data_IF_393819882851
#
_entry.id   IF_393819882851
#
_cell.length_a   1.000
_cell.length_b   1.000
_cell.length_c   1.000
_cell.angle_alpha   90.00
_cell.angle_beta   90.00
_cell.angle_gamma   90.00
#
_symmetry.space_group_name_H-M   'P 1'
#
loop_
_entity.id
_entity.type
_entity.pdbx_description
1 polymer ?
#
# COMPACT_ATOMS: atom_id res chain seq x y z
N UNK A 1 -0.19 9.62 59.82
CA UNK A 1 -0.65 8.72 58.18
C UNK A 1 0.15 8.03 58.33
N UNK A 2 -0.42 6.57 57.87
CA UNK A 2 1.00 5.59 57.60
C UNK A 2 0.87 5.42 56.11
N UNK A 3 2.00 6.03 55.65
CA UNK A 3 2.85 5.58 54.67
C UNK A 3 2.77 4.67 53.37
N UNK A 4 1.64 4.21 52.45
CA UNK A 4 1.84 3.13 52.11
C UNK A 4 3.11 2.68 50.72
N UNK A 5 3.92 1.66 51.09
CA UNK A 5 5.40 1.77 50.76
C UNK A 5 4.66 1.41 48.99
N UNK A 6 5.51 2.26 47.60
CA UNK A 6 5.40 1.92 46.34
C UNK A 6 5.83 0.55 46.51
N UNK A 7 5.35 -0.10 45.78
CA UNK A 7 6.13 -1.34 45.34
C UNK A 7 6.77 -1.53 43.74
N UNK A 8 7.68 -1.11 43.68
CA UNK A 8 8.59 -0.53 42.54
C UNK A 8 8.53 -2.89 42.18
N UNK A 9 7.79 -2.92 41.32
CA UNK A 9 7.85 -4.50 40.36
C UNK A 9 9.08 -3.96 39.79
N UNK A 10 10.38 -4.05 39.62
CA UNK A 10 10.89 -5.03 38.62
C UNK A 10 10.75 -5.98 38.04
N UNK A 11 9.86 -6.17 36.79
CA UNK A 11 9.84 -6.79 35.76
C UNK A 11 11.36 -7.51 35.15
N UNK A 12 11.96 -8.58 35.62
CA UNK A 12 13.12 -8.74 34.50
C UNK A 12 12.11 -9.75 33.44
N UNK A 13 12.21 -9.42 32.71
CA UNK A 13 11.17 -9.76 31.17
C UNK A 13 12.08 -10.90 30.38
N UNK A 14 13.29 -12.16 30.79
CA UNK A 14 13.63 -13.31 30.04
C UNK A 14 13.45 -12.83 28.66
N UNK A 15 14.33 -12.04 28.24
CA UNK A 15 14.86 -11.90 26.59
C UNK A 15 14.64 -13.26 25.72
N UNK A 16 13.14 -13.77 25.32
CA UNK A 16 13.33 -14.70 24.55
C UNK A 16 14.07 -14.02 22.76
N UNK A 17 15.66 -15.22 22.87
CA UNK A 17 15.79 -14.89 21.16
C UNK A 17 14.69 -14.40 20.54
N UNK A 18 14.59 -13.40 19.75
CA UNK A 18 14.21 -12.77 18.09
C UNK A 18 12.76 -12.10 18.54
N UNK A 19 12.11 -11.68 19.14
CA UNK A 19 10.80 -11.15 19.19
C UNK A 19 11.08 -9.99 20.09
N UNK A 20 10.98 -8.93 19.36
CA UNK A 20 11.09 -7.36 20.14
C UNK A 20 9.33 -7.62 20.66
N UNK A 21 9.04 -7.44 21.85
CA UNK A 21 7.70 -7.16 22.27
C UNK A 21 7.66 -5.81 22.20
N UNK A 22 6.79 -5.05 21.63
CA UNK A 22 6.39 -3.22 21.49
C UNK A 22 5.97 -3.25 23.20
N UNK A 23 6.71 -2.66 23.47
CA UNK A 23 6.27 -2.35 24.46
C UNK A 23 4.64 -1.58 25.44
N UNK A 24 4.22 -1.22 24.17
CA UNK A 24 2.76 -1.35 24.75
C UNK A 24 1.69 -2.42 24.66
N UNK A 25 2.47 -3.41 24.15
CA UNK A 25 2.29 -4.94 24.36
C UNK A 25 2.01 -5.62 25.63
N UNK A 26 2.99 -4.96 26.26
CA UNK A 26 3.58 -5.65 27.81
C UNK A 26 3.06 -4.42 28.47
N UNK A 27 2.54 -3.59 28.97
CA UNK A 27 1.54 -2.71 29.29
C UNK A 27 0.19 -3.15 28.90
N UNK A 28 0.08 -3.25 27.81
CA UNK A 28 -1.45 -3.96 27.77
C UNK A 28 -1.72 -5.48 28.45
N UNK A 29 -0.49 -6.00 28.33
CA UNK A 29 -0.77 -7.65 28.86
C UNK A 29 -0.65 -7.26 30.25
N UNK A 30 0.14 -6.58 31.12
CA UNK A 30 0.00 -6.44 32.46
C UNK A 30 -1.52 -5.76 32.98
N UNK A 31 -2.39 -5.03 32.08
CA UNK A 31 -3.60 -4.59 32.48
C UNK A 31 -4.28 -5.61 32.31
N UNK A 32 -4.06 -6.43 31.35
CA UNK A 32 -5.19 -7.13 31.27
C UNK A 32 -5.20 -8.50 32.16
N UNK A 33 -3.69 -8.89 32.49
CA UNK A 33 -4.08 -9.68 33.96
C UNK A 33 -4.34 -8.93 35.33
N UNK A 34 -4.37 -7.57 35.57
CA UNK A 34 -4.94 -7.21 36.84
C UNK A 34 -6.68 -6.93 36.74
N UNK A 35 -7.05 -7.01 35.37
CA UNK A 35 -8.68 -6.59 35.41
C UNK A 35 -9.11 -8.36 35.67
N UNK A 36 -8.50 -9.14 35.72
CA UNK A 36 -8.44 -10.59 35.96
C UNK A 36 -8.34 -10.81 37.48
N UNK A 37 -7.50 -10.59 37.96
CA UNK A 37 -7.19 -10.57 39.28
C UNK A 37 -8.64 -9.68 39.99
N UNK A 38 -9.08 -8.52 39.60
CA UNK A 38 -9.81 -7.86 40.17
C UNK A 38 -11.23 -8.47 39.98
N UNK A 39 -11.63 -9.18 39.27
CA UNK A 39 -12.83 -10.57 39.16
C UNK A 39 -12.43 -11.44 40.15
N UNK A 40 -11.45 -11.82 40.56
CA UNK A 40 -11.12 -12.82 41.67
C UNK A 40 -11.19 -12.57 43.02
N UNK A 41 -11.06 -11.00 43.00
CA UNK A 41 -11.58 -10.59 44.04
C UNK A 41 -13.09 -10.15 44.78
N UNK A 42 -13.65 -10.52 43.40
CA UNK A 42 -15.29 -9.75 43.47
C UNK A 42 -15.71 -11.29 43.76
N UNK A 43 -15.18 -11.97 42.97
CA UNK A 43 -16.10 -13.95 43.12
C UNK A 43 -15.75 -13.91 45.04
N UNK A 44 -14.35 -13.94 45.40
CA UNK A 44 -14.03 -13.93 46.65
C UNK A 44 -15.29 -13.40 47.79
N UNK A 45 -15.32 -11.97 47.46
CA UNK A 45 -16.01 -10.81 48.60
C UNK A 45 -17.62 -10.78 48.02
N UNK A 46 -18.04 -10.78 46.84
CA UNK A 46 -19.39 -11.17 46.66
C UNK A 46 -20.11 -12.81 46.56
N UNK A 47 -19.58 -13.30 46.87
CA UNK A 47 -19.97 -15.24 46.59
C UNK A 47 -20.92 -14.98 45.44
N UNK A 48 -20.10 -14.78 44.96
CA UNK A 48 -20.48 -14.83 43.44
C UNK A 48 -20.34 -16.33 42.71
N UNK A 49 -21.40 -17.26 42.50
CA UNK A 49 -21.03 -18.72 42.11
C UNK A 49 -20.17 -18.85 40.87
N UNK A 50 -19.14 -19.82 40.48
CA UNK A 50 -18.26 -20.26 39.66
C UNK A 50 -18.64 -19.58 37.99
N UNK A 51 -19.89 -20.43 37.97
CA UNK A 51 -20.82 -20.51 36.93
C UNK A 51 -21.17 -18.58 36.50
N UNK A 52 -21.76 -17.91 37.30
CA UNK A 52 -21.89 -16.62 37.17
C UNK A 52 -20.47 -16.22 36.39
N UNK A 53 -19.79 -15.97 37.19
CA UNK A 53 -18.22 -15.70 36.22
C UNK A 53 -17.80 -16.45 35.49
N UNK A 54 -18.19 -17.53 34.82
CA UNK A 54 -17.87 -17.73 33.82
C UNK A 54 -18.87 -17.03 32.82
N UNK A 55 -20.30 -17.16 33.22
CA UNK A 55 -20.93 -16.53 31.63
C UNK A 55 -20.59 -15.02 31.48
N UNK A 56 -20.57 -14.78 32.49
CA UNK A 56 -19.49 -12.73 32.69
C UNK A 56 -18.05 -12.90 31.90
N UNK A 57 -17.38 -13.72 32.15
CA UNK A 57 -16.72 -13.50 30.97
C UNK A 57 -16.40 -13.94 29.85
N UNK A 58 -17.46 -15.13 29.29
CA UNK A 58 -17.53 -15.25 28.08
C UNK A 58 -18.45 -14.29 27.47
N UNK A 59 -19.50 -13.55 28.31
CA UNK A 59 -20.58 -12.15 27.26
C UNK A 59 -19.61 -11.37 27.03
N UNK A 60 -18.53 -11.38 28.09
CA UNK A 60 -17.27 -10.01 27.82
C UNK A 60 -16.40 -10.25 26.62
N UNK A 61 -16.02 -11.19 26.59
CA UNK A 61 -15.15 -11.85 25.64
C UNK A 61 -15.63 -12.10 24.22
N UNK A 62 -16.88 -12.08 24.15
CA UNK A 62 -17.39 -12.02 22.80
C UNK A 62 -18.02 -10.91 22.31
N UNK A 63 -18.58 -9.93 23.53
CA UNK A 63 -18.63 -8.33 23.14
C UNK A 63 -16.97 -7.74 22.90
N UNK A 64 -16.91 -7.77 23.20
CA UNK A 64 -14.83 -7.44 22.67
C UNK A 64 -14.57 -7.64 21.92
N UNK A 65 -14.58 -9.05 21.20
CA UNK A 65 -14.61 -9.95 20.27
C UNK A 65 -15.32 -9.01 18.89
N UNK A 66 -16.64 -8.74 18.88
CA UNK A 66 -17.37 -8.00 18.20
C UNK A 66 -16.44 -6.39 18.07
N UNK A 67 -16.52 -5.84 18.80
CA UNK A 67 -15.55 -4.49 18.92
C UNK A 67 -14.22 -4.72 18.02
N UNK A 68 -13.71 -5.70 18.27
CA UNK A 68 -12.41 -6.14 17.80
C UNK A 68 -12.75 -6.03 16.00
N UNK A 69 -13.89 -7.10 15.95
CA UNK A 69 -13.99 -7.21 14.05
C UNK A 69 -14.75 -5.83 13.24
N UNK A 70 -15.18 -5.04 14.39
CA UNK A 70 -15.66 -3.54 13.97
C UNK A 70 -14.30 -2.76 13.50
N UNK A 71 -13.40 -2.90 14.07
CA UNK A 71 -12.39 -2.05 14.57
C UNK A 71 -11.34 -3.06 12.90
N UNK A 72 -11.36 -3.68 12.89
CA UNK A 72 -10.61 -4.66 11.67
C UNK A 72 -11.07 -4.29 10.52
N UNK A 73 -12.70 -4.10 10.23
CA UNK A 73 -13.69 -4.14 9.29
C UNK A 73 -12.86 -2.22 8.81
N UNK A 74 -13.07 -1.38 9.62
CA UNK A 74 -12.88 0.07 9.31
C UNK A 74 -11.63 0.27 9.43
N UNK A 75 -10.57 -0.18 10.12
CA UNK A 75 -8.94 -0.51 9.24
C UNK A 75 -9.04 -0.66 7.87
N UNK A 76 -9.63 -1.77 7.45
CA UNK A 76 -9.29 -1.90 6.27
C UNK A 76 -10.08 -1.53 5.42
N UNK A 77 -11.44 -0.55 5.49
CA UNK A 77 -12.01 0.68 4.95
C UNK A 77 -10.95 1.76 4.58
N UNK A 78 -10.70 2.07 5.66
CA UNK A 78 -9.94 3.43 5.78
C UNK A 78 -8.36 3.43 5.23
N UNK A 79 -7.72 1.46 5.01
CA UNK A 79 -6.64 1.63 4.18
C UNK A 79 -7.02 1.68 2.79
N UNK A 80 -7.81 1.00 2.18
CA UNK A 80 -8.50 1.31 0.81
C UNK A 80 -8.89 2.74 0.62
N UNK A 81 -9.90 3.40 1.87
CA UNK A 81 -9.87 4.80 1.20
C UNK A 81 -8.47 5.56 1.17
N UNK A 82 -7.92 5.13 1.96
CA UNK A 82 -6.49 6.37 2.02
C UNK A 82 -5.26 5.66 0.81
N UNK A 83 -5.43 4.77 0.36
CA UNK A 83 -4.76 4.05 -0.89
C UNK A 83 -5.53 4.84 -2.32
N UNK A 84 -6.66 4.93 -2.52
CA UNK A 84 -7.27 6.14 -3.31
C UNK A 84 -7.48 7.41 -3.51
N UNK A 85 -6.80 7.42 -2.18
CA UNK A 85 -6.68 9.04 -1.68
C UNK A 85 -5.36 9.32 -2.23
N UNK A 86 -4.41 8.34 -1.64
CA UNK A 86 -2.77 8.62 -2.18
C UNK A 86 -2.46 8.60 -3.58
N UNK A 87 -3.43 7.67 -4.48
CA UNK A 87 -3.16 7.63 -5.70
C UNK A 87 -3.55 8.61 -6.25
N UNK A 88 -4.72 9.63 -6.03
CA UNK A 88 -5.43 10.61 -6.50
C UNK A 88 -4.54 12.16 -6.38
N UNK A 89 -3.47 11.89 -5.38
CA UNK A 89 -2.35 12.62 -4.86
C UNK A 89 -1.26 12.43 -5.85
N UNK A 90 -0.58 11.36 -6.67
CA UNK A 90 -0.30 11.10 -7.22
C UNK A 90 1.28 10.24 -6.42
N UNK A 91 0.75 9.83 -5.39
CA UNK A 91 1.52 8.75 -4.52
C UNK A 91 1.80 7.67 -4.71
N UNK A 92 2.81 6.97 -4.65
CA UNK A 92 3.50 5.58 -5.53
C UNK A 92 3.10 5.07 -4.14
N UNK A 93 2.81 3.45 -4.06
CA UNK A 93 2.42 2.63 -3.36
C UNK A 93 3.25 2.27 -2.25
N UNK A 94 4.75 2.40 -2.24
CA UNK A 94 5.63 2.83 -1.66
C UNK A 94 5.61 3.93 -0.57
N UNK A 95 5.56 5.21 -1.00
CA UNK A 95 5.07 6.52 -0.50
C UNK A 95 3.75 5.96 0.41
N UNK A 96 2.89 5.71 0.17
CA UNK A 96 1.57 5.35 0.91
C UNK A 96 1.84 3.77 2.10
N UNK A 97 2.93 2.78 1.43
CA UNK A 97 3.11 1.90 2.76
C UNK A 97 3.84 2.58 3.39
N UNK A 98 4.61 3.61 3.10
CA UNK A 98 5.97 4.24 4.77
C UNK A 98 4.94 4.85 4.91
N UNK A 99 3.93 5.88 4.97
CA UNK A 99 3.53 6.68 5.44
C UNK A 99 1.93 6.79 6.04
N UNK A 100 0.91 6.22 5.22
CA UNK A 100 -0.18 6.44 4.61
C UNK A 100 -0.22 5.04 5.84
N UNK A 101 -0.05 3.91 5.03
CA UNK A 101 -0.72 2.99 5.76
C UNK A 101 0.23 2.46 7.40
N UNK A 102 1.13 2.96 7.62
CA UNK A 102 1.92 2.54 8.83
C UNK A 102 1.50 4.25 10.06
N UNK A 103 0.81 4.53 9.47
CA UNK A 103 -0.05 6.00 10.05
C UNK A 103 -1.25 5.50 10.91
N UNK A 104 -2.20 4.84 9.76
CA UNK A 104 -3.15 3.87 9.70
C UNK A 104 -2.82 2.64 10.88
N UNK A 105 -1.84 1.95 10.49
CA UNK A 105 -1.58 0.94 11.86
C UNK A 105 -1.15 2.17 13.10
N UNK A 106 -0.59 2.72 13.36
CA UNK A 106 -0.18 3.55 14.93
C UNK A 106 -1.48 4.31 15.40
N UNK A 107 -2.33 4.23 14.50
CA UNK A 107 -3.82 5.16 14.98
C UNK A 107 -4.70 4.18 15.38
N UNK A 108 -4.57 2.52 14.67
CA UNK A 108 -5.83 1.65 15.11
C UNK A 108 -5.06 1.28 16.50
N UNK A 109 -3.74 1.09 16.29
CA UNK A 109 -2.85 0.35 17.59
C UNK A 109 -3.02 1.53 18.78
N UNK A 110 -3.21 2.55 18.79
CA UNK A 110 -3.75 3.35 19.40
C UNK A 110 -5.75 2.89 19.83
N UNK A 111 -6.34 3.18 19.08
CA UNK A 111 -7.95 2.76 19.28
C UNK A 111 -8.16 1.54 19.79
N UNK A 112 -6.94 0.31 19.82
CA UNK A 112 -7.13 -1.10 20.33
C UNK A 112 -6.86 -0.98 21.96
N UNK A 113 -5.88 -0.05 22.12
CA UNK A 113 -5.41 0.40 23.50
C UNK A 113 -6.45 0.96 24.08
N UNK A 114 -7.28 1.98 23.81
CA UNK A 114 -8.51 2.72 24.27
C UNK A 114 -9.54 2.38 24.39
N UNK A 115 -9.92 1.07 23.63
CA UNK A 115 -10.99 0.30 23.13
C UNK A 115 -11.76 -0.09 24.86
N UNK A 116 -10.58 -0.91 25.85
CA UNK A 116 -10.67 -1.41 27.04
C UNK A 116 -11.11 -2.86 27.22
N UNK A 117 -10.58 -3.56 26.08
CA UNK A 117 -10.47 -5.12 25.86
C UNK A 117 -10.11 -5.84 27.42
N UNK A 118 -11.02 -6.87 27.33
CA UNK A 118 -10.86 -7.42 28.80
C UNK A 118 -10.17 -9.07 29.15
N UNK A 119 -9.11 -9.26 29.66
CA UNK A 119 -8.51 -10.63 29.77
C UNK A 119 -7.70 -10.71 28.18
N UNK A 120 -8.16 -11.94 27.89
CA UNK A 120 -7.27 -12.47 26.76
C UNK A 120 -8.02 -11.66 25.43
N UNK A 121 -8.92 -11.45 25.71
CA UNK A 121 -9.98 -10.50 24.41
C UNK A 121 -8.96 -10.13 24.14
N UNK A 122 -7.92 -8.90 24.45
CA UNK A 122 -6.92 -7.75 23.76
C UNK A 122 -6.18 -8.64 23.33
N UNK A 123 -5.35 -9.88 23.48
CA UNK A 123 -4.22 -10.69 22.93
C UNK A 123 -4.95 -10.88 21.65
N UNK A 124 -5.80 -11.84 21.78
CA UNK A 124 -6.72 -12.25 20.43
C UNK A 124 -7.19 -10.78 19.74
N UNK A 125 -7.84 -10.00 20.03
CA UNK A 125 -7.84 -9.04 19.09
C UNK A 125 -6.76 -7.88 18.38
N UNK A 126 -5.71 -8.06 19.43
CA UNK A 126 -4.08 -7.06 18.56
C UNK A 126 -3.78 -8.60 18.09
N UNK A 127 -3.92 -9.48 17.81
CA UNK A 127 -3.77 -10.22 17.39
C UNK A 127 -4.58 -11.04 15.74
N UNK A 128 -5.42 -10.69 15.79
CA UNK A 128 -6.38 -10.35 14.49
C UNK A 128 -6.24 -9.11 13.76
N UNK A 129 -5.50 -7.90 14.46
CA UNK A 129 -5.74 -6.90 14.12
C UNK A 129 -4.57 -7.13 12.73
N UNK A 130 -2.74 -7.90 13.78
CA UNK A 130 -1.80 -7.67 13.34
C UNK A 130 -1.64 -8.77 11.62
N UNK A 131 -2.76 -9.58 11.85
CA UNK A 131 -3.12 -10.83 10.73
C UNK A 131 -3.68 -9.70 9.16
N UNK A 132 -5.15 -8.60 9.87
CA UNK A 132 -5.21 -7.86 8.83
C UNK A 132 -4.89 -6.52 8.89
N UNK A 133 -3.83 -6.02 9.26
CA UNK A 133 -2.48 -5.14 8.85
C UNK A 133 -1.82 -6.11 7.88
N UNK A 134 -1.14 -6.98 8.22
CA UNK A 134 -0.09 -8.00 6.77
C UNK A 134 -1.03 -8.05 5.58
N UNK A 135 -2.07 -8.39 5.72
CA UNK A 135 -2.94 -8.60 4.67
C UNK A 135 -3.14 -7.79 3.43
N UNK A 136 -3.18 -6.41 4.28
CA UNK A 136 -3.88 -4.71 3.48
C UNK A 136 -1.55 -4.38 3.31
N UNK A 137 -0.92 -5.30 4.16
CA UNK A 137 0.52 -4.83 3.61
C UNK A 137 1.15 -5.25 2.66
N UNK A 138 0.52 -6.89 2.29
CA UNK A 138 1.14 -7.55 1.15
C UNK A 138 0.05 -6.91 -0.07
N UNK A 139 -1.19 -6.62 0.40
CA UNK A 139 -1.78 -5.83 -0.68
C UNK A 139 -0.88 -4.60 -1.48
N UNK A 140 -0.01 -3.71 -0.65
CA UNK A 140 0.41 -3.20 -0.82
C UNK A 140 1.66 -3.12 -1.69
N UNK A 141 2.23 -4.47 -1.23
CA UNK A 141 3.63 -4.77 -1.85
C UNK A 141 3.21 -5.51 -3.19
N UNK A 142 2.43 -5.90 -3.40
CA UNK A 142 1.63 -5.85 -4.55
C UNK A 142 1.31 -5.18 -5.69
N UNK A 143 0.83 -3.93 -5.21
CA UNK A 143 0.94 -2.47 -6.07
C UNK A 143 2.04 -1.99 -6.41
N UNK A 144 2.83 -2.37 -5.17
CA UNK A 144 4.91 -1.97 -5.29
C UNK A 144 5.30 -2.53 -6.48
N UNK A 145 5.11 -3.95 -6.73
CA UNK A 145 5.66 -4.92 -7.47
C UNK A 145 5.29 -4.25 -8.92
N UNK A 146 3.87 -4.60 -9.32
CA UNK A 146 3.01 -3.90 -10.27
C UNK A 146 3.54 -2.60 -10.61
N UNK A 147 3.59 -1.57 -9.78
CA UNK A 147 4.42 0.08 -10.58
C UNK A 147 5.57 -0.54 -11.13
N UNK A 148 6.51 -0.90 -10.30
CA UNK A 148 7.92 -1.51 -10.69
C UNK A 148 7.79 -2.57 -12.27
N UNK A 149 6.46 -3.02 -12.28
CA UNK A 149 6.66 -4.01 -13.84
C UNK A 149 6.07 -3.10 -14.68
N UNK A 150 5.00 -2.00 -14.17
CA UNK A 150 4.46 -1.24 -15.39
C UNK A 150 6.28 -0.17 -15.49
N UNK A 151 6.64 0.56 -15.07
CA UNK A 151 8.16 1.23 -15.19
C UNK A 151 9.02 0.17 -16.30
N UNK A 152 8.97 -0.98 -15.95
CA UNK A 152 9.92 -1.35 -16.98
C UNK A 152 8.96 -1.85 -18.28
N UNK A 153 7.80 -1.68 -18.39
CA UNK A 153 7.16 -2.28 -19.49
C UNK A 153 7.10 -1.42 -20.26
N UNK A 154 7.06 0.37 -19.44
CA UNK A 154 7.17 1.48 -20.18
C UNK A 154 8.33 1.67 -20.77
N UNK A 155 9.68 1.58 -19.75
CA UNK A 155 11.07 1.69 -20.54
C UNK A 155 11.19 0.80 -21.45
N UNK A 156 10.71 -0.42 -21.72
CA UNK A 156 10.89 -1.55 -22.95
C UNK A 156 10.55 -0.44 -24.25
N UNK A 157 8.78 -0.17 -24.28
CA UNK A 157 8.61 0.94 -24.93
C UNK A 157 9.01 1.84 -25.79
N UNK A 158 9.60 2.68 -24.66
CA UNK A 158 10.98 3.97 -25.03
C UNK A 158 11.89 3.32 -25.84
N UNK A 159 12.84 2.11 -25.21
CA UNK A 159 13.98 2.28 -25.97
C UNK A 159 13.35 1.21 -27.59
N UNK A 160 12.38 0.50 -27.04
CA UNK A 160 12.05 0.01 -28.80
C UNK A 160 11.31 1.27 -29.57
N UNK A 161 10.89 1.81 -29.41
CA UNK A 161 10.72 3.34 -30.28
C UNK A 161 11.55 3.97 -30.68
N UNK A 162 12.84 4.21 -29.93
CA UNK A 162 13.78 4.77 -30.07
C UNK A 162 14.93 3.35 -31.37
N UNK A 163 14.88 2.24 -31.00
CA UNK A 163 15.43 1.65 -32.00
C UNK A 163 14.79 1.59 -33.29
N UNK A 164 13.57 2.12 -32.95
CA UNK A 164 12.92 1.99 -35.11
C UNK A 164 13.25 3.29 -35.42
N UNK A 165 13.42 4.60 -34.56
CA UNK A 165 13.99 5.69 -35.28
C UNK A 165 14.94 5.88 -35.67
N UNK A 166 15.75 5.26 -35.14
CA UNK A 166 17.07 4.65 -35.70
C UNK A 166 17.48 3.78 -36.37
N UNK A 167 16.39 3.13 -36.75
CA UNK A 167 16.73 2.03 -37.76
C UNK A 167 17.48 0.94 -37.37
N UNK A 168 17.62 1.25 -36.28
CA UNK A 168 18.33 -0.35 -35.73
C UNK A 168 17.76 -1.52 -34.91
N UNK A 169 17.30 -2.29 -36.54
CA UNK A 169 16.91 -3.54 -36.17
C UNK A 169 17.25 -4.67 -35.19
N UNK A 170 18.39 -4.86 -35.37
CA UNK A 170 18.98 -5.58 -33.67
C UNK A 170 18.82 -5.33 -32.72
N UNK A 171 18.70 -3.87 -32.17
CA UNK A 171 18.52 -3.37 -30.88
C UNK A 171 16.94 -3.53 -30.89
N UNK A 172 16.19 -3.44 -31.88
CA UNK A 172 14.62 -3.54 -31.90
C UNK A 172 14.43 -4.87 -31.40
N UNK A 173 15.15 -5.63 -32.05
CA UNK A 173 14.71 -7.44 -31.81
C UNK A 173 14.97 -7.67 -29.94
N UNK A 174 16.11 -7.09 -30.18
CA UNK A 174 17.12 -7.29 -28.75
C UNK A 174 16.13 -6.69 -27.81
N UNK A 175 15.42 -5.75 -27.74
CA UNK A 175 14.40 -5.02 -27.38
C UNK A 175 12.92 -5.82 -26.69
N UNK A 176 12.46 -6.12 -28.20
CA UNK A 176 10.97 -7.21 -28.10
C UNK A 176 11.46 -8.54 -27.16
N UNK A 177 12.62 -8.97 -27.48
CA UNK A 177 12.93 -10.03 -26.76
C UNK A 177 13.02 -9.84 -25.28
N UNK A 178 13.13 -9.05 -24.50
CA UNK A 178 13.59 -8.67 -23.97
C UNK A 178 12.35 -7.92 -22.93
N UNK A 179 11.60 -7.34 -23.61
CA UNK A 179 10.09 -7.45 -22.83
C UNK A 179 9.52 -8.17 -23.11
N UNK A 180 9.33 -9.62 -24.35
CA UNK A 180 8.65 -10.46 -24.30
C UNK A 180 8.90 -11.77 -22.80
N UNK A 181 10.22 -11.32 -22.18
CA UNK A 181 10.12 -12.00 -21.15
C UNK A 181 9.32 -11.85 -19.75
N UNK A 182 8.87 -10.55 -19.85
CA UNK A 182 7.62 -10.15 -19.10
C UNK A 182 6.53 -9.86 -19.23
N UNK A 183 6.15 -9.67 -20.32
CA UNK A 183 4.53 -9.36 -20.88
C UNK A 183 4.47 -10.81 -21.72
N UNK A 184 5.13 -11.65 -22.28
CA UNK A 184 5.24 -12.74 -22.89
C UNK A 184 5.43 -12.33 -24.73
N UNK A 185 5.64 -13.29 -25.42
CA UNK A 185 5.92 -13.00 -26.67
C UNK A 185 4.61 -12.14 -27.73
N UNK A 186 3.84 -12.60 -27.31
CA UNK A 186 2.44 -12.12 -28.49
C UNK A 186 2.71 -10.69 -28.07
N UNK A 187 1.97 -10.53 -26.82
CA UNK A 187 2.05 -8.75 -26.76
C UNK A 187 3.39 -8.13 -26.68
N UNK A 188 4.64 -8.57 -26.59
CA UNK A 188 5.64 -8.05 -26.98
C UNK A 188 5.89 -7.45 -28.28
N UNK A 189 5.29 -8.32 -29.37
CA UNK A 189 5.50 -8.40 -30.46
C UNK A 189 4.39 -7.56 -30.99
N UNK A 190 3.10 -7.40 -30.78
CA UNK A 190 2.05 -6.27 -30.64
C UNK A 190 2.33 -5.09 -30.34
N UNK A 191 3.05 -5.18 -29.23
CA UNK A 191 3.59 -3.52 -29.13
C UNK A 191 4.99 -3.02 -30.14
N UNK A 192 5.99 -3.65 -30.39
CA UNK A 192 6.92 -3.40 -31.24
C UNK A 192 6.02 -3.53 -32.58
N UNK A 193 4.72 -4.30 -33.29
CA UNK A 193 4.45 -3.78 -34.33
C UNK A 193 3.30 -2.49 -34.31
N UNK A 194 2.89 -1.83 -32.91
CA UNK A 194 1.93 -0.64 -32.68
C UNK A 194 3.39 0.28 -32.62
N UNK A 195 4.62 0.36 -32.13
CA UNK A 195 5.26 1.37 -32.24
C UNK A 195 5.88 1.86 -33.16
N UNK A 196 6.10 0.50 -33.82
CA UNK A 196 6.75 0.70 -35.83
C UNK A 196 5.29 1.68 -37.10
N UNK A 197 4.24 1.33 -36.47
CA UNK A 197 2.71 1.90 -36.93
C UNK A 197 2.57 3.39 -37.17
N UNK A 198 3.23 3.58 -35.84
CA UNK A 198 2.75 4.51 -34.87
C UNK A 198 3.91 5.64 -35.54
N UNK A 199 5.08 5.22 -35.48
CA UNK A 199 6.36 5.53 -36.03
C UNK A 199 5.87 6.01 -37.36
N UNK A 200 5.59 5.28 -39.00
CA UNK A 200 5.33 5.40 -39.90
C UNK A 200 4.52 6.58 -40.24
N UNK A 201 3.00 6.51 -38.94
CA UNK A 201 2.36 8.17 -39.14
C UNK A 201 2.81 9.00 -38.67
N UNK A 202 3.73 9.28 -37.73
CA UNK A 202 4.32 10.28 -37.34
C UNK A 202 5.33 10.60 -38.95
N UNK A 203 5.94 9.80 -39.39
CA UNK A 203 6.97 10.73 -40.36
C UNK A 203 6.28 11.13 -41.72
N UNK A 204 5.07 9.87 -41.87
CA UNK A 204 3.97 10.63 -42.87
C UNK A 204 3.56 12.11 -42.56
N UNK A 205 3.05 12.38 -41.10
CA UNK A 205 2.87 13.80 -41.06
C UNK A 205 3.60 14.98 -40.86
N UNK A 206 5.26 14.32 -40.84
CA UNK A 206 6.07 14.98 -40.58
C UNK A 206 6.23 15.74 -42.26
N UNK A 207 6.37 15.06 -42.93
CA UNK A 207 6.87 15.06 -44.55
C UNK A 207 5.30 16.05 -45.29
N UNK A 208 4.39 15.42 -44.50
CA UNK A 208 3.24 16.56 -44.98
C UNK A 208 3.27 18.02 -44.36
N UNK A 209 3.83 18.26 -43.14
CA UNK A 209 3.99 19.65 -42.67
C UNK A 209 4.98 20.08 -43.33
N UNK A 210 6.00 19.49 -44.00
CA UNK A 210 7.18 19.96 -44.66
C UNK A 210 6.81 20.44 -46.13
N UNK A 211 5.87 19.59 -46.57
CA UNK A 211 5.47 19.71 -48.44
C UNK A 211 4.45 21.09 -48.19
N UNK A 212 3.55 21.52 -46.80
CA UNK A 212 2.63 22.35 -46.82
C UNK A 212 3.76 23.99 -46.30
N UNK A 213 5.10 23.83 -46.15
CA UNK A 213 5.47 24.55 -45.63
C UNK A 213 6.44 24.95 -46.93
N UNK A 214 6.74 24.25 -47.75
CA UNK A 214 7.46 24.38 -49.07
C UNK A 214 6.28 25.28 -50.50
N UNK A 215 5.33 24.45 -49.92
CA UNK A 215 4.35 25.27 -50.90
C UNK A 215 4.08 26.97 -50.46
N UNK A 216 4.07 26.93 -49.10
CA UNK A 216 3.34 28.64 -48.57
C UNK A 216 4.75 29.18 -49.06
N UNK A 217 6.09 28.34 -48.71
CA UNK A 217 7.25 29.23 -49.07
C UNK A 217 7.51 30.00 -50.62
N UNK A 218 7.46 29.31 -51.54
CA UNK A 218 7.17 29.24 -53.04
C UNK A 218 5.88 30.07 -53.50
N UNK A 219 4.73 30.25 -52.74
CA UNK A 219 3.56 30.94 -52.47
C UNK A 219 4.19 32.60 -52.60
N UNK A 220 4.68 32.78 -51.00
CA UNK A 220 5.13 34.03 -50.85
C UNK A 220 6.53 34.50 -51.65
N UNK A 221 7.40 33.18 -52.52
CA UNK A 221 7.68 33.72 -53.43
C UNK A 221 7.66 34.69 -54.66
N UNK A 222 6.89 33.68 -55.23
CA UNK A 222 5.71 34.58 -56.51
C UNK A 222 5.59 35.75 -55.93
N UNK A 223 4.53 35.96 -55.19
CA UNK A 223 3.98 36.86 -54.58
C UNK A 223 4.94 38.02 -54.52
N UNK A 224 6.31 38.09 -53.79
CA UNK A 224 7.74 38.83 -53.66
C UNK A 224 8.14 38.93 -55.24
N UNK A 225 8.13 38.51 -55.94
CA UNK A 225 8.58 38.70 -57.38
C UNK A 225 7.37 39.41 -58.59
N UNK A 226 5.96 38.98 -58.32
CA UNK A 226 5.04 39.88 -58.80
C UNK A 226 5.01 41.45 -58.07
N UNK A 227 4.95 41.27 -56.77
CA UNK A 227 5.83 42.79 -56.20
C UNK A 227 6.27 43.88 -57.01
N UNK A 228 7.59 43.38 -57.58
CA UNK A 228 9.19 43.98 -57.74
C UNK A 228 8.99 44.51 -59.18
N UNK A 229 8.45 43.58 -60.00
CA UNK A 229 8.55 43.41 -61.45
C UNK A 229 6.87 44.16 -61.86
N UNK A 230 5.70 44.50 -61.15
CA UNK A 230 4.71 45.61 -61.43
C UNK A 230 4.95 46.59 -60.92
#
# INVERSE_FOLDING_TARGET
MPKIPLYQQQSSIGTAQGVTINPQYAVNLASAKSQNDELRVFQDVLGMGEEFVKEYKKNKYDSDMAKSKKLEAEFQSDAKIGWVEAQAKGQTATEFKNDGLAKLKADYNQRYSETGFFGDSLVDAQENFNIKYAEEEKSVDLNIANEALNEQIDHFKLVIKQSIADGNEKSLNANIEALARIIGREEAERVGQTEQTLNVIEQQRKDNILKDFQALVAEATIKRQNAVTG
#
